data_IF_813232033500
#
_entry.id   IF_813232033500
#
_cell.length_a   1.000
_cell.length_b   1.000
_cell.length_c   1.000
_cell.angle_alpha   90.00
_cell.angle_beta   90.00
_cell.angle_gamma   90.00
#
_symmetry.space_group_name_H-M   'P 1'
#
loop_
_entity.id
_entity.type
_entity.pdbx_description
1 polymer ?
#
# COMPACT_ATOMS: atom_id res chain seq x y z
N UNK A 1 -7.02 23.21 6.72
CA UNK A 1 -5.93 23.40 8.24
C UNK A 1 -5.54 24.52 8.77
N UNK A 2 -5.47 24.83 9.31
CA UNK A 2 -5.21 25.86 10.82
C UNK A 2 -3.76 25.73 10.71
N UNK A 3 -3.19 26.83 9.89
CA UNK A 3 -1.67 26.87 9.82
C UNK A 3 -0.98 27.36 11.36
N UNK A 4 -1.50 27.63 12.27
CA UNK A 4 -1.09 28.37 13.45
C UNK A 4 -1.60 26.74 14.50
N UNK A 5 -2.11 26.22 14.47
CA UNK A 5 -2.54 25.24 15.52
C UNK A 5 -2.94 23.83 15.18
N UNK A 6 -2.54 23.75 13.55
CA UNK A 6 -2.42 22.43 13.01
C UNK A 6 -3.45 21.43 13.06
N UNK A 7 -4.95 22.29 13.56
CA UNK A 7 -5.84 21.17 13.53
C UNK A 7 -6.88 21.62 12.01
N UNK A 8 -7.22 20.60 11.42
CA UNK A 8 -8.15 20.21 10.12
C UNK A 8 -7.98 19.05 9.92
N UNK A 9 -9.26 18.38 8.72
CA UNK A 9 -9.31 17.59 8.11
C UNK A 9 -8.43 17.45 7.51
N UNK A 10 -7.75 15.82 7.38
CA UNK A 10 -7.21 15.52 6.40
C UNK A 10 -7.66 14.81 5.23
N UNK A 11 -6.74 15.10 4.00
CA UNK A 11 -7.04 14.64 2.65
C UNK A 11 -6.68 13.21 2.90
N UNK A 12 -6.95 11.89 3.01
CA UNK A 12 -6.98 11.17 3.92
C UNK A 12 -6.54 9.74 1.89
N UNK A 13 -6.72 10.80 0.84
CA UNK A 13 -6.41 10.10 -0.04
C UNK A 13 -6.73 11.15 -1.49
N UNK A 14 -6.36 11.24 -2.97
CA UNK A 14 -7.01 12.35 -3.24
C UNK A 14 -6.40 11.43 -4.38
N UNK A 15 -7.90 11.00 -5.64
CA UNK A 15 -7.70 10.09 -7.14
C UNK A 15 -8.69 9.52 -6.96
N UNK A 16 -9.19 9.16 -8.19
CA UNK A 16 -10.07 8.47 -9.34
C UNK A 16 -9.75 7.32 -9.68
N UNK A 17 -10.16 6.67 -11.06
CA UNK A 17 -9.50 5.38 -11.46
C UNK A 17 -8.94 5.63 -12.84
N UNK A 18 -8.68 7.18 -12.60
CA UNK A 18 -7.41 7.70 -14.45
C UNK A 18 -6.71 7.86 -13.86
N UNK A 19 -5.31 8.62 -14.62
CA UNK A 19 -3.47 8.35 -13.99
C UNK A 19 -4.12 10.09 -13.47
N UNK A 20 -4.20 10.09 -11.81
CA UNK A 20 -4.36 11.76 -11.14
C UNK A 20 -2.77 11.69 -10.70
N UNK A 21 -2.39 13.42 -10.74
CA UNK A 21 -1.24 13.47 -10.51
C UNK A 21 -1.19 14.67 -10.03
N UNK A 22 -1.65 14.99 -9.01
CA UNK A 22 -1.56 16.69 -7.61
C UNK A 22 -0.04 16.57 -7.98
N UNK A 23 0.28 18.21 -8.56
CA UNK A 23 1.35 18.48 -8.53
C UNK A 23 1.86 19.30 -7.40
N UNK A 24 1.28 20.32 -6.94
CA UNK A 24 1.61 21.11 -5.89
C UNK A 24 0.21 21.08 -5.27
N UNK A 25 0.29 21.40 -3.68
CA UNK A 25 -0.87 22.13 -2.73
C UNK A 25 -0.38 23.24 -1.99
N UNK A 26 -1.28 24.37 -1.98
CA UNK A 26 -0.65 25.32 -0.96
C UNK A 26 -1.63 25.67 0.26
N UNK A 27 -1.61 26.06 0.73
CA UNK A 27 -2.15 26.78 2.28
C UNK A 27 -2.75 28.18 2.07
N UNK A 28 -4.05 28.80 1.89
CA UNK A 28 -4.45 29.94 2.20
C UNK A 28 -4.22 30.33 4.25
N UNK A 29 -4.04 31.80 4.44
CA UNK A 29 -4.49 32.39 5.55
C UNK A 29 -5.78 31.79 6.79
N UNK A 30 -6.37 31.44 5.84
CA UNK A 30 -7.81 30.90 5.91
C UNK A 30 -8.11 29.60 6.45
N UNK A 31 -7.40 29.09 5.85
CA UNK A 31 -6.69 27.54 6.11
C UNK A 31 -7.76 26.54 4.81
N UNK A 32 -7.79 27.50 3.97
CA UNK A 32 -8.37 26.88 2.93
C UNK A 32 -7.06 25.66 1.96
N UNK A 33 -6.92 24.56 1.31
CA UNK A 33 -6.34 24.03 0.56
C UNK A 33 -6.45 24.09 -0.81
N UNK A 34 -5.44 24.55 -1.72
CA UNK A 34 -5.76 24.59 -2.92
C UNK A 34 -4.22 23.83 -3.62
N UNK A 35 -5.10 22.85 -4.21
CA UNK A 35 -4.19 21.95 -4.95
C UNK A 35 -4.65 21.75 -6.81
N UNK A 36 -3.35 21.99 -7.51
CA UNK A 36 -3.39 21.86 -9.00
C UNK A 36 -2.62 20.52 -9.69
N UNK A 37 -3.05 19.89 -10.44
CA UNK A 37 -2.41 18.83 -10.95
C UNK A 37 -2.74 18.46 -12.45
N UNK A 38 -3.17 17.47 -12.69
CA UNK A 38 -3.38 17.17 -14.20
C UNK A 38 -4.30 15.13 -13.60
N UNK A 39 -5.46 15.23 -14.36
CA UNK A 39 -6.02 14.15 -13.78
C UNK A 39 -6.85 13.69 -14.92
N UNK A 40 -6.60 12.03 -15.77
CA UNK A 40 -7.70 11.66 -16.32
C UNK A 40 -8.75 10.81 -15.62
N UNK A 41 -9.10 11.36 -14.68
CA UNK A 41 -10.42 10.80 -13.49
C UNK A 41 -11.54 11.63 -14.15
N UNK A 42 -12.83 11.37 -14.57
CA UNK A 42 -14.03 12.07 -14.48
C UNK A 42 -14.59 12.31 -13.54
N UNK A 43 -14.31 11.58 -12.02
CA UNK A 43 -14.18 12.02 -10.72
C UNK A 43 -12.83 11.73 -10.18
N UNK A 44 -12.19 12.85 -9.39
CA UNK A 44 -11.57 12.58 -8.17
C UNK A 44 -12.04 13.04 -6.82
N UNK A 45 -11.28 12.03 -5.83
CA UNK A 45 -12.67 12.04 -4.33
C UNK A 45 -11.16 12.38 -4.08
N UNK A 46 -11.78 13.18 -2.71
CA UNK A 46 -10.63 14.13 -1.65
C UNK A 46 -10.73 13.36 -0.28
N UNK A 47 -11.85 12.87 -0.29
CA UNK A 47 -11.83 12.14 0.94
C UNK A 47 -13.34 12.69 1.67
N UNK A 48 -13.96 11.50 2.62
CA UNK A 48 -15.67 11.84 2.53
C UNK A 48 -16.07 12.10 1.58
N UNK A 49 -17.30 12.76 1.41
CA UNK A 49 -18.00 13.41 0.63
C UNK A 49 -17.21 13.99 -0.46
N UNK A 50 -16.00 14.92 -0.10
CA UNK A 50 -15.49 15.80 -1.20
C UNK A 50 -15.36 15.03 -2.54
N UNK A 51 -15.76 15.20 -3.53
CA UNK A 51 -15.35 15.06 -4.66
C UNK A 51 -15.14 16.37 -5.71
N UNK A 52 -14.44 15.93 -6.84
CA UNK A 52 -14.19 16.78 -8.04
C UNK A 52 -15.24 16.13 -9.07
N UNK A 53 -16.06 16.97 -9.92
CA UNK A 53 -16.46 16.37 -11.03
C UNK A 53 -16.06 16.52 -12.46
N UNK A 54 -15.72 16.36 -13.78
CA UNK A 54 -15.02 17.06 -14.40
C UNK A 54 -16.10 16.31 -15.51
N UNK A 55 -16.72 17.62 -16.05
CA UNK A 55 -17.45 17.12 -17.35
C UNK A 55 -17.07 17.45 -18.85
N UNK A 56 -16.57 16.59 -19.50
CA UNK A 56 -16.33 16.78 -20.90
C UNK A 56 -17.79 17.31 -21.65
N UNK A 57 -17.42 17.98 -22.59
CA UNK A 57 -18.78 18.59 -23.33
C UNK A 57 -18.51 17.55 -24.51
N UNK A 58 -19.84 16.30 -24.68
CA UNK A 58 -19.42 16.06 -26.24
C UNK A 58 -19.60 14.69 -25.97
N UNK A 59 -19.02 14.34 -24.54
CA UNK A 59 -19.10 12.98 -24.39
C UNK A 59 -20.07 12.38 -23.87
N UNK A 60 -20.61 11.30 -23.87
CA UNK A 60 -21.83 10.36 -22.72
C UNK A 60 -20.44 10.08 -21.52
N UNK A 61 -20.18 10.80 -20.71
CA UNK A 61 -19.70 10.46 -19.32
C UNK A 61 -20.51 9.45 -18.46
N UNK A 62 -20.70 9.03 -18.42
CA UNK A 62 -21.69 7.79 -16.88
C UNK A 62 -21.21 8.32 -15.80
N UNK A 63 -21.84 9.76 -15.62
CA UNK A 63 -21.47 10.86 -14.48
C UNK A 63 -22.06 10.92 -13.38
N UNK A 64 -22.95 9.75 -12.92
CA UNK A 64 -24.14 10.18 -11.68
C UNK A 64 -23.68 9.70 -10.54
N UNK A 65 -22.94 10.28 -9.95
CA UNK A 65 -22.10 10.20 -8.85
C UNK A 65 -23.12 9.40 -7.81
N UNK A 66 -24.20 9.36 -7.73
CA UNK A 66 -26.14 8.61 -6.98
C UNK A 66 -25.60 7.23 -7.14
N UNK A 67 -25.24 6.85 -8.46
CA UNK A 67 -25.40 5.24 -8.95
C UNK A 67 -23.99 4.16 -9.15
N UNK A 68 -22.86 5.45 -8.88
CA UNK A 68 -21.23 4.69 -8.74
C UNK A 68 -21.11 4.08 -7.57
N UNK A 69 -22.08 4.23 -6.64
CA UNK A 69 -21.80 3.41 -5.02
C UNK A 69 -22.29 2.34 -5.13
N UNK A 70 -23.80 1.73 -6.28
CA UNK A 70 -24.13 0.36 -5.97
C UNK A 70 -23.81 -0.99 -6.92
N UNK A 71 -23.78 -0.48 -8.17
CA UNK A 71 -23.61 -1.60 -8.54
C UNK A 71 -22.12 -1.23 -10.24
N UNK A 72 -20.72 -1.72 -10.16
CA UNK A 72 -20.00 -2.19 -10.89
C UNK A 72 -19.61 -1.77 -12.61
N UNK A 73 -20.37 -0.32 -12.25
CA UNK A 73 -19.52 0.78 -13.47
C UNK A 73 -18.60 1.69 -13.27
N UNK A 74 -17.96 1.34 -13.50
CA UNK A 74 -16.44 2.14 -12.82
C UNK A 74 -16.40 3.70 -13.62
N UNK A 75 -16.10 4.46 -12.51
CA UNK A 75 -16.49 6.10 -13.08
C UNK A 75 -15.43 6.26 -14.42
N UNK A 76 -15.92 6.89 -15.09
CA UNK A 76 -15.33 7.17 -16.31
C UNK A 76 -14.03 7.72 -16.83
N UNK A 77 -12.97 7.64 -17.18
CA UNK A 77 -11.78 8.34 -17.28
C UNK A 77 -11.82 9.16 -18.39
N UNK A 78 -11.68 10.35 -18.55
CA UNK A 78 -11.58 11.33 -19.07
C UNK A 78 -11.03 11.27 -20.87
N UNK A 79 -11.01 11.55 -21.94
CA UNK A 79 -10.53 11.01 -22.90
C UNK A 79 -9.35 11.93 -22.79
N UNK A 80 -8.64 12.56 -22.47
CA UNK A 80 -7.86 13.33 -22.16
C UNK A 80 -7.05 13.87 -20.75
N UNK A 81 -5.71 14.37 -20.83
CA UNK A 81 -5.72 15.14 -19.91
C UNK A 81 -6.02 16.65 -19.42
N UNK A 82 -6.84 16.33 -18.07
CA UNK A 82 -7.37 17.91 -17.90
C UNK A 82 -6.44 17.77 -16.43
N UNK A 83 -6.18 19.61 -16.95
CA UNK A 83 -5.68 20.23 -15.66
C UNK A 83 -6.86 21.12 -14.61
N UNK A 84 -6.67 20.53 -13.83
CA UNK A 84 -7.58 20.97 -12.37
C UNK A 84 -6.84 21.92 -11.17
N UNK A 85 -7.75 22.58 -10.95
CA UNK A 85 -6.96 23.69 -9.42
C UNK A 85 -8.45 23.49 -8.60
N UNK A 86 -8.18 22.73 -7.52
CA UNK A 86 -9.71 22.23 -7.08
C UNK A 86 -9.08 23.44 -5.21
N UNK A 87 -9.95 23.96 -4.87
CA UNK A 87 -10.03 24.45 -3.82
C UNK A 87 -10.56 23.96 -2.47
N UNK A 88 -10.49 23.37 -1.80
CA UNK A 88 -10.87 22.77 -0.60
C UNK A 88 -11.01 23.73 0.64
N UNK A 89 -12.00 23.95 0.88
CA UNK A 89 -12.39 25.44 1.74
C UNK A 89 -12.63 24.75 3.15
N UNK A 90 -11.93 25.50 4.20
CA UNK A 90 -11.65 25.26 5.50
C UNK A 90 -13.39 25.90 6.29
N UNK A 91 -14.05 26.04 5.61
CA UNK A 91 -15.38 26.79 6.18
C UNK A 91 -16.79 26.00 5.46
N UNK A 92 -16.68 24.78 6.86
CA UNK A 92 -18.54 25.08 7.28
C UNK A 92 -18.19 24.37 8.72
N UNK A 93 -18.98 24.27 9.29
CA UNK A 93 -18.73 23.20 10.95
C UNK A 93 -18.79 22.05 10.00
N UNK A 94 -17.89 21.05 10.52
CA UNK A 94 -17.73 19.80 10.54
C UNK A 94 -18.87 19.11 10.84
N UNK A 95 -19.20 18.82 9.33
CA UNK A 95 -21.06 18.23 9.38
C UNK A 95 -20.44 16.66 9.82
N UNK A 96 -20.90 16.22 11.58
CA UNK A 96 -20.65 15.48 11.54
C UNK A 96 -21.26 13.96 10.97
N UNK A 97 -20.18 12.91 10.63
CA UNK A 97 -20.26 12.12 10.04
C UNK A 97 -21.49 11.03 10.63
N UNK A 98 -22.20 10.65 9.61
CA UNK A 98 -23.91 9.97 9.12
C UNK A 98 -24.08 8.98 10.30
N UNK A 99 -23.04 8.22 10.99
CA UNK A 99 -22.16 7.18 11.69
C UNK A 99 -22.51 7.60 12.87
N UNK A 100 -22.30 8.89 13.04
CA UNK A 100 -22.03 9.24 14.74
C UNK A 100 -22.78 10.00 15.93
N UNK A 101 -22.78 9.53 16.99
CA UNK A 101 -24.06 10.44 17.45
C UNK A 101 -23.44 11.74 18.32
N UNK A 102 -21.98 11.93 18.58
CA UNK A 102 -21.55 12.45 19.25
C UNK A 102 -19.98 12.29 18.81
N UNK A 103 -18.69 13.59 19.05
CA UNK A 103 -17.11 13.30 19.09
C UNK A 103 -16.88 14.34 20.37
N UNK A 104 -15.84 13.93 21.27
CA UNK A 104 -15.34 14.64 22.08
C UNK A 104 -14.05 14.44 21.55
N UNK A 105 -13.37 15.63 22.25
CA UNK A 105 -11.66 15.96 22.67
C UNK A 105 -11.19 15.16 24.15
N UNK A 106 -10.44 13.87 24.20
CA UNK A 106 -10.23 13.54 25.51
C UNK A 106 -8.25 13.65 25.24
N UNK A 107 -7.85 14.30 25.65
CA UNK A 107 -6.55 14.70 25.71
C UNK A 107 -6.31 14.92 24.25
N UNK A 108 -6.94 15.93 23.65
CA UNK A 108 -6.76 16.37 22.26
C UNK A 108 -6.23 15.04 21.14
N UNK A 109 -7.25 13.70 21.70
CA UNK A 109 -7.49 12.55 20.83
C UNK A 109 -8.80 12.49 20.48
N UNK A 110 -9.06 12.45 19.42
CA UNK A 110 -10.92 12.35 18.99
C UNK A 110 -11.57 10.74 19.90
N UNK A 111 -12.66 11.09 20.93
CA UNK A 111 -13.65 10.41 21.34
C UNK A 111 -14.76 10.04 20.25
N UNK A 112 -14.98 9.49 19.21
CA UNK A 112 -16.24 9.06 18.65
C UNK A 112 -17.57 8.37 19.61
N UNK A 113 -18.71 8.87 19.58
CA UNK A 113 -19.73 7.80 20.00
C UNK A 113 -20.32 7.46 18.45
N UNK A 114 -20.29 6.25 18.47
CA UNK A 114 -21.01 5.75 16.99
C UNK A 114 -22.10 5.25 17.07
N UNK A 115 -23.03 5.27 16.23
CA UNK A 115 -24.71 5.13 16.19
C UNK A 115 -24.44 2.94 16.02
N UNK A 116 -25.21 2.82 16.53
CA UNK A 116 -25.68 1.25 16.43
C UNK A 116 -25.97 0.76 15.79
N UNK A 117 -25.10 -0.15 14.71
CA UNK A 117 -25.15 -1.11 13.32
C UNK A 117 -24.36 0.10 12.20
N UNK A 118 -23.71 0.89 13.08
CA UNK A 118 -22.72 1.43 11.98
C UNK A 118 -21.28 1.77 12.37
N UNK A 119 -20.44 1.77 11.78
CA UNK A 119 -19.02 1.92 11.80
C UNK A 119 -18.06 2.98 11.52
N UNK A 120 -17.18 3.39 11.89
CA UNK A 120 -16.59 4.54 11.57
C UNK A 120 -15.19 3.99 10.95
N UNK A 121 -14.65 3.52 9.96
CA UNK A 121 -13.47 2.96 9.62
C UNK A 121 -12.62 3.86 8.76
N UNK A 122 -11.41 4.35 9.63
CA UNK A 122 -10.52 5.22 8.82
C UNK A 122 -11.27 6.40 8.42
N UNK A 123 -12.05 6.65 9.81
CA UNK A 123 -13.34 8.31 9.44
C UNK A 123 -14.05 8.01 8.35
N UNK A 124 -14.63 7.10 7.69
CA UNK A 124 -15.40 7.10 6.86
C UNK A 124 -16.25 6.35 7.59
N UNK A 125 -17.83 6.44 7.42
CA UNK A 125 -18.84 5.90 7.52
C UNK A 125 -19.16 4.17 7.17
N UNK A 126 -19.41 3.22 7.79
CA UNK A 126 -19.74 2.26 7.16
C UNK A 126 -21.49 1.73 7.60
N UNK A 127 -22.47 1.06 7.11
CA UNK A 127 -23.34 0.71 7.46
C UNK A 127 -22.62 -0.65 7.94
N UNK A 128 -23.36 -1.43 8.59
CA UNK A 128 -23.34 -3.31 9.22
C UNK A 128 -23.32 -3.79 7.68
N UNK A 129 -21.96 -4.31 8.06
CA UNK A 129 -22.60 -5.85 6.17
C UNK A 129 -21.63 -5.32 5.51
N UNK A 130 -21.21 -3.71 5.06
CA UNK A 130 -20.55 -3.10 4.16
C UNK A 130 -18.98 -3.84 3.83
N UNK A 131 -18.54 -3.85 2.98
CA UNK A 131 -17.41 -4.99 2.32
C UNK A 131 -16.32 -3.66 2.33
N UNK A 132 -14.86 -3.98 2.87
CA UNK A 132 -14.01 -3.25 2.43
C UNK A 132 -13.15 -3.45 0.76
N UNK A 133 -14.25 -4.00 0.11
CA UNK A 133 -14.19 -4.25 -1.44
C UNK A 133 -13.19 -2.80 -2.55
N UNK A 134 -13.60 -1.77 -1.99
CA UNK A 134 -12.80 -0.65 -2.27
C UNK A 134 -11.36 -0.61 -1.98
N UNK A 135 -11.25 -1.52 -1.19
CA UNK A 135 -9.38 -1.78 -0.85
C UNK A 135 -8.90 -2.47 -1.04
N UNK A 136 -9.58 -3.32 -2.29
CA UNK A 136 -9.16 -4.62 -2.43
C UNK A 136 -9.15 -5.91 -1.80
N UNK A 137 -9.96 -5.74 -0.53
CA UNK A 137 -10.12 -6.65 0.57
C UNK A 137 -11.83 -7.00 0.77
N UNK A 138 -12.30 -7.68 0.12
CA UNK A 138 -13.70 -8.14 0.21
C UNK A 138 -14.12 -8.68 0.99
N UNK A 139 -13.60 -9.53 1.43
CA UNK A 139 -13.90 -10.37 2.50
C UNK A 139 -14.01 -9.86 3.83
N UNK A 140 -13.61 -8.67 3.75
CA UNK A 140 -13.10 -7.87 5.00
C UNK A 140 -15.31 -6.77 5.10
N UNK A 141 -15.81 -7.03 6.48
CA UNK A 141 -16.59 -5.93 6.60
C UNK A 141 -16.40 -5.40 7.82
N UNK A 142 -17.31 -4.38 7.61
CA UNK A 142 -18.32 -3.50 9.06
C UNK A 142 -18.81 -4.39 10.03
N UNK A 143 -18.46 -4.77 11.04
CA UNK A 143 -19.32 -5.32 11.68
C UNK A 143 -19.06 -4.48 13.19
N UNK A 144 -20.15 -3.91 13.51
CA UNK A 144 -20.16 -3.34 14.87
C UNK A 144 -20.68 -4.48 16.00
N UNK A 145 -21.03 -5.26 16.22
CA UNK A 145 -21.07 -6.37 17.12
C UNK A 145 -19.80 -6.70 17.51
N UNK A 146 -18.16 -6.85 16.65
CA UNK A 146 -17.13 -6.19 17.19
C UNK A 146 -16.78 -5.67 17.76
N UNK A 147 -16.14 -4.75 16.71
CA UNK A 147 -15.50 -2.94 16.57
C UNK A 147 -16.39 -2.54 15.72
N UNK A 148 -16.41 -0.87 15.77
CA UNK A 148 -16.71 -0.24 15.11
C UNK A 148 -16.12 0.76 14.27
N UNK A 149 -14.62 0.86 14.64
CA UNK A 149 -13.45 1.32 14.46
C UNK A 149 -12.47 0.96 13.65
N UNK A 150 -12.30 -0.34 13.22
CA UNK A 150 -11.18 -1.67 12.37
C UNK A 150 -12.62 -2.58 11.64
N UNK A 151 -11.91 -2.97 10.25
CA UNK A 151 -12.42 -3.72 9.58
C UNK A 151 -12.66 -5.38 10.16
N UNK A 152 -13.60 -6.12 10.45
CA UNK A 152 -13.42 -7.05 11.06
C UNK A 152 -13.46 -8.45 9.62
N UNK A 153 -13.47 -9.64 9.98
CA UNK A 153 -13.71 -10.66 8.96
C UNK A 153 -15.16 -11.09 8.69
N UNK A 154 -14.99 -11.22 7.36
CA UNK A 154 -16.29 -11.13 6.81
C UNK A 154 -17.10 -12.68 6.66
N UNK A 155 -18.20 -13.52 6.75
CA UNK A 155 -18.68 -14.51 7.07
C UNK A 155 -17.86 -15.06 6.26
N UNK A 156 -17.12 -14.90 4.63
CA UNK A 156 -16.49 -15.95 4.40
C UNK A 156 -14.80 -16.33 4.70
N UNK A 157 -14.81 -15.30 5.28
CA UNK A 157 -13.05 -15.81 5.88
C UNK A 157 -12.99 -17.12 6.76
N UNK A 158 -12.66 -17.81 6.29
CA UNK A 158 -12.43 -19.56 7.30
C UNK A 158 -13.63 -20.61 6.15
N UNK A 159 -14.67 -19.92 5.52
CA UNK A 159 -15.59 -20.73 4.73
C UNK A 159 -15.14 -20.38 3.44
N UNK A 160 -14.73 -19.65 2.21
CA UNK A 160 -14.95 -19.79 0.98
C UNK A 160 -13.20 -19.00 0.92
N UNK A 161 -12.87 -18.42 1.58
CA UNK A 161 -11.82 -17.12 1.66
C UNK A 161 -10.96 -17.67 2.80
N UNK A 162 -9.57 -17.42 2.40
CA UNK A 162 -7.96 -16.85 3.30
C UNK A 162 -8.34 -15.35 3.54
N UNK A 163 -7.43 -14.82 4.52
CA UNK A 163 -7.81 -13.51 4.77
C UNK A 163 -5.64 -13.23 4.88
N UNK A 164 -4.76 -13.79 4.25
CA UNK A 164 -3.55 -13.89 4.36
C UNK A 164 -2.55 -12.50 3.64
N UNK A 165 -1.92 -12.43 4.65
CA UNK A 165 -0.99 -11.10 4.19
C UNK A 165 -1.62 -9.75 3.46
N UNK A 166 -2.66 -9.42 4.32
CA UNK A 166 -3.94 -8.11 3.86
C UNK A 166 -4.27 -8.29 2.92
N UNK A 167 -4.54 -9.73 2.18
CA UNK A 167 -5.25 -10.28 0.74
C UNK A 167 -6.09 -10.76 1.17
N UNK A 168 -7.32 -10.80 0.56
CA UNK A 168 -8.56 -11.83 0.35
C UNK A 168 -8.10 -12.59 -0.66
N UNK A 169 -7.84 -14.43 -0.25
CA UNK A 169 -7.73 -15.31 -1.23
C UNK A 169 -8.90 -15.79 -1.94
N UNK A 170 -8.68 -16.58 -2.28
CA UNK A 170 -10.08 -17.73 -3.03
C UNK A 170 -9.42 -18.96 -2.18
N UNK A 171 -10.46 -19.87 -1.91
CA UNK A 171 -9.87 -21.59 -1.59
C UNK A 171 -9.55 -21.65 -2.94
N UNK A 172 -8.30 -22.42 -3.17
CA UNK A 172 -7.52 -23.12 -3.89
C UNK A 172 -6.32 -21.94 -4.73
N UNK A 173 -6.28 -21.11 -4.03
CA UNK A 173 -5.44 -20.59 -4.42
C UNK A 173 -3.86 -20.36 -4.32
N UNK A 174 -2.93 -20.49 -4.96
CA UNK A 174 -1.64 -20.80 -4.60
C UNK A 174 -0.99 -19.77 -3.84
N UNK A 175 0.62 -19.71 -3.26
CA UNK A 175 1.01 -18.56 -2.90
C UNK A 175 1.87 -18.00 -3.73
N UNK A 176 2.02 -16.93 -4.23
CA UNK A 176 3.22 -16.23 -5.40
C UNK A 176 4.30 -15.56 -4.98
N UNK A 177 5.05 -16.22 -5.47
CA UNK A 177 6.64 -15.27 -4.94
C UNK A 177 6.95 -14.39 -6.57
N UNK A 178 7.42 -13.17 -6.14
CA UNK A 178 7.26 -11.74 -7.30
C UNK A 178 9.29 -11.82 -7.05
N UNK A 179 10.00 -12.40 -7.78
CA UNK A 179 11.52 -12.43 -8.30
C UNK A 179 12.12 -10.87 -8.43
N UNK A 180 11.06 -10.89 -9.46
CA UNK A 180 11.17 -9.30 -10.05
C UNK A 180 9.89 -8.68 -11.01
N UNK A 181 9.82 -7.44 -11.51
CA UNK A 181 8.92 -6.80 -12.30
C UNK A 181 8.39 -7.88 -13.86
N UNK A 182 9.29 -8.75 -14.01
CA UNK A 182 8.56 -9.59 -15.00
C UNK A 182 8.90 -11.72 -14.37
N UNK A 183 8.94 -11.57 -13.29
CA UNK A 183 9.12 -13.32 -13.01
C UNK A 183 8.33 -13.15 -11.62
N UNK A 184 7.65 -13.98 -11.78
CA UNK A 184 6.69 -14.39 -11.04
C UNK A 184 6.63 -16.23 -10.47
N UNK A 185 7.36 -16.32 -9.38
CA UNK A 185 6.56 -18.39 -9.31
C UNK A 185 5.62 -18.33 -8.33
N UNK A 186 5.03 -19.72 -8.64
CA UNK A 186 4.24 -19.73 -8.24
C UNK A 186 4.35 -21.75 -6.55
N UNK A 187 3.90 -21.36 -5.67
CA UNK A 187 3.96 -22.89 -4.61
C UNK A 187 3.56 -23.98 -5.50
N UNK A 188 4.11 -24.82 -4.97
CA UNK A 188 3.19 -26.00 -5.29
C UNK A 188 2.29 -26.63 -4.45
N UNK A 189 2.96 -26.23 -3.32
CA UNK A 189 2.02 -26.93 -2.05
C UNK A 189 1.19 -25.75 -1.20
N UNK A 190 2.00 -24.55 -1.11
CA UNK A 190 1.45 -23.60 -0.55
C UNK A 190 -0.07 -22.71 -1.07
N UNK A 191 -0.85 -23.11 -0.46
CA UNK A 191 -2.00 -22.67 -0.98
C UNK A 191 -3.01 -21.65 0.04
N UNK A 192 -4.51 -21.28 -0.25
CA UNK A 192 -5.00 -20.97 0.23
C UNK A 192 -6.24 -22.20 0.85
N UNK A 193 -6.27 -22.64 1.85
CA UNK A 193 -7.06 -23.76 2.54
C UNK A 193 -8.02 -22.82 4.04
N UNK A 194 -9.67 -22.38 3.32
CA UNK A 194 -9.71 -21.78 4.63
C UNK A 194 -10.64 -22.67 5.49
N UNK A 195 -10.68 -23.94 5.27
CA UNK A 195 -11.03 -24.99 6.43
C UNK A 195 -10.04 -25.39 6.95
N UNK A 196 -8.92 -25.35 6.93
CA UNK A 196 -7.34 -25.84 7.52
C UNK A 196 -6.87 -24.22 8.04
N UNK A 197 -6.59 -23.45 7.13
CA UNK A 197 -6.20 -22.04 8.14
C UNK A 197 -6.33 -20.69 7.26
N UNK A 198 -7.75 -20.31 7.83
CA UNK A 198 -7.97 -18.37 7.38
C UNK A 198 -7.18 -17.44 7.39
N UNK A 199 -6.02 -17.61 7.82
CA UNK A 199 -5.14 -16.65 7.82
C UNK A 199 -3.50 -16.79 7.70
N UNK A 200 -3.27 -18.03 7.55
CA UNK A 200 -2.04 -18.51 7.18
C UNK A 200 -2.12 -19.66 5.67
N UNK A 201 -0.88 -19.91 4.61
CA UNK A 201 -0.94 -20.65 3.79
C UNK A 201 -0.94 -22.05 4.84
N UNK A 202 -1.87 -23.07 3.78
CA UNK A 202 -1.96 -24.34 4.05
C UNK A 202 -1.06 -25.16 3.40
N UNK A 203 -0.45 -26.36 3.45
CA UNK A 203 0.18 -27.28 2.82
C UNK A 203 -0.06 -28.06 2.42
N UNK A 204 -0.48 -28.39 1.09
CA UNK A 204 -1.40 -29.47 0.43
C UNK A 204 -1.19 -30.78 0.78
N UNK A 205 -1.73 -31.78 0.83
CA UNK A 205 -1.31 -33.32 1.73
C UNK A 205 -0.24 -34.03 0.97
N UNK A 206 0.20 -33.73 -0.10
CA UNK A 206 0.76 -34.44 -1.30
C UNK A 206 2.58 -33.71 -1.17
N UNK A 207 2.77 -32.67 -0.21
CA UNK A 207 3.64 -31.90 -0.02
C UNK A 207 4.33 -31.89 0.95
N UNK A 208 5.75 -31.61 1.51
CA UNK A 208 6.37 -30.93 2.61
C UNK A 208 6.74 -29.58 2.42
N UNK A 209 6.36 -29.00 3.25
CA UNK A 209 7.01 -27.72 3.23
C UNK A 209 8.36 -27.68 3.31
N UNK A 210 9.65 -27.05 2.25
CA UNK A 210 11.06 -26.24 2.37
C UNK A 210 10.91 -25.61 3.33
N UNK A 211 11.36 -25.56 4.51
CA UNK A 211 11.88 -24.11 5.35
C UNK A 211 12.61 -23.30 4.63
N UNK A 212 12.49 -21.86 4.69
CA UNK A 212 13.56 -20.91 4.09
C UNK A 212 13.25 -20.97 2.75
N UNK A 213 12.60 -21.60 2.00
CA UNK A 213 12.62 -21.87 0.48
C UNK A 213 11.90 -20.81 -0.07
N UNK A 214 11.94 -20.17 -1.28
CA UNK A 214 10.75 -19.56 -1.73
C UNK A 214 9.99 -19.97 -3.20
N UNK A 215 8.95 -20.47 -3.31
CA UNK A 215 8.47 -20.44 -5.12
C UNK A 215 9.58 -19.95 -5.74
N UNK A 216 9.44 -21.33 -6.68
CA UNK A 216 8.99 -22.46 -6.85
C UNK A 216 9.44 -23.80 -5.90
N UNK A 217 10.50 -23.41 -5.26
CA UNK A 217 11.34 -24.53 -4.45
C UNK A 217 10.92 -24.74 -3.07
N UNK A 218 10.05 -24.32 -2.96
CA UNK A 218 9.64 -24.66 -1.75
C UNK A 218 8.56 -25.61 -0.94
N UNK A 219 8.37 -26.92 -1.94
CA UNK A 219 8.09 -27.91 -1.94
C UNK A 219 8.61 -29.04 -2.17
N UNK A 220 8.63 -30.21 -1.38
CA UNK A 220 9.54 -31.34 -1.50
C UNK A 220 8.06 -32.51 -1.80
N UNK A 221 8.05 -33.43 -2.41
CA UNK A 221 6.84 -33.93 -2.67
C UNK A 221 7.07 -35.17 -2.05
N UNK A 222 6.04 -35.72 -1.40
CA UNK A 222 6.41 -36.65 -0.16
C UNK A 222 6.96 -37.88 -0.86
N UNK A 223 6.47 -38.25 -1.81
CA UNK A 223 6.93 -39.60 -2.77
C UNK A 223 7.60 -39.86 -3.43
N UNK A 224 8.51 -38.48 -4.12
CA UNK A 224 9.76 -39.03 -4.39
C UNK A 224 11.38 -39.76 -3.31
N UNK A 225 11.65 -40.39 -4.68
CA UNK A 225 12.35 -41.30 -3.69
C UNK A 225 13.79 -40.38 -3.29
N UNK A 226 14.63 -40.65 -2.32
CA UNK A 226 15.28 -40.23 -2.24
C UNK A 226 16.31 -39.88 -3.08
N UNK A 227 16.53 -39.06 -3.96
CA UNK A 227 17.69 -38.89 -4.74
C UNK A 227 19.19 -39.24 -4.55
N UNK A 228 19.45 -40.48 -5.19
CA UNK A 228 20.73 -41.26 -4.73
C UNK A 228 22.07 -40.44 -4.69
N UNK A 229 22.09 -39.80 -4.33
CA UNK A 229 23.75 -38.66 -4.26
C UNK A 229 24.30 -39.84 -4.82
N UNK A 230 25.28 -39.51 -6.51
CA UNK A 230 26.44 -40.31 -6.91
C UNK A 230 27.10 -40.28 -5.70
N UNK A 231 27.67 -41.39 -5.08
CA UNK A 231 28.59 -41.40 -4.60
C UNK A 231 29.93 -41.07 -5.71
N UNK A 232 30.45 -40.07 -5.55
CA UNK A 232 31.67 -39.92 -6.31
C UNK A 232 32.59 -41.27 -5.79
N UNK A 233 33.53 -41.99 -6.77
CA UNK A 233 34.62 -42.96 -6.39
C UNK A 233 35.62 -42.11 -5.44
N UNK A 234 36.26 -42.39 -4.07
CA UNK A 234 37.23 -42.14 -3.64
C UNK A 234 38.00 -42.44 -4.39
N UNK A 235 38.90 -40.84 -5.23
CA UNK A 235 40.25 -41.00 -5.91
C UNK A 235 41.25 -41.80 -4.77
N UNK A 236 41.47 -42.88 -5.25
CA UNK A 236 43.19 -43.19 -4.34
C UNK A 236 43.99 -42.36 -5.11
N UNK A 237 44.76 -41.80 -3.93
CA UNK A 237 46.07 -40.77 -3.99
C UNK A 237 46.94 -41.74 -3.85
N UNK A 238 48.03 -41.78 -5.15
CA UNK A 238 49.29 -42.46 -4.60
C UNK A 238 50.42 -41.47 -5.02
N UNK A 239 51.49 -41.68 -4.56
CA UNK A 239 52.45 -40.52 -4.29
C UNK A 239 53.54 -40.12 -4.98
N UNK A 240 54.30 -38.93 -5.33
CA UNK A 240 55.36 -38.43 -5.45
C UNK A 240 56.55 -37.17 -5.14
N UNK A 241 57.21 -37.68 -4.38
CA UNK A 241 58.03 -36.48 -3.71
C UNK A 241 59.14 -36.28 -4.36
N UNK A 242 60.16 -35.82 -4.32
CA UNK A 242 60.36 -33.97 -4.19
C UNK A 242 61.72 -33.21 -5.22
N UNK A 243 61.00 -32.22 -5.19
CA UNK A 243 62.83 -31.48 -5.60
C UNK A 243 61.91 -29.46 -5.57
N UNK A 244 62.50 -28.88 -4.98
CA UNK A 244 63.72 -27.47 -4.74
C UNK A 244 63.17 -26.25 -6.13
N UNK A 245 63.20 -25.13 -5.83
CA UNK A 245 64.16 -24.80 -5.07
C UNK A 245 63.65 -22.98 -4.73
N UNK A 246 64.05 -22.33 -4.03
CA UNK A 246 63.82 -20.58 -3.39
C UNK A 246 64.45 -19.60 -4.53
N UNK A 247 64.52 -18.18 -4.05
CA UNK A 247 63.99 -17.45 -2.78
C UNK A 247 63.25 -16.33 -3.90
N UNK A 248 62.40 -15.39 -2.97
CA UNK A 248 62.37 -14.09 -3.05
C UNK A 248 63.18 -13.12 -3.46
N UNK A 249 62.79 -11.68 -3.46
CA UNK A 249 62.18 -10.54 -2.72
C UNK A 249 61.48 -9.40 -3.76
N UNK A 250 61.45 -8.26 -3.70
CA UNK A 250 60.02 -7.21 -3.44
C UNK A 250 59.60 -6.33 -3.72
N UNK A 251 58.80 -5.35 -3.29
CA UNK A 251 58.31 -4.20 -3.47
C UNK A 251 57.38 -3.65 -4.66
N UNK A 252 56.68 -2.82 -5.36
CA UNK A 252 56.66 -1.16 -4.29
C UNK A 252 55.27 -0.52 -4.50
N UNK A 253 54.99 0.66 -3.66
CA UNK A 253 53.77 1.19 -3.51
C UNK A 253 53.68 2.21 -4.82
N UNK A 254 52.68 2.63 -5.21
CA UNK A 254 52.17 4.46 -5.54
C UNK A 254 51.11 4.76 -5.49
N UNK A 255 51.31 5.65 -4.09
CA UNK A 255 49.69 6.64 -3.84
C UNK A 255 50.69 7.52 -5.31
N UNK A 256 49.35 8.32 -5.42
CA UNK A 256 49.04 9.74 -6.02
C UNK A 256 47.86 10.41 -6.49
N UNK A 257 48.12 11.58 -4.97
CA UNK A 257 46.67 11.94 -5.49
C UNK A 257 47.00 13.05 -6.33
N UNK A 258 45.30 13.64 -7.04
CA UNK A 258 45.11 15.40 -7.49
C UNK A 258 43.73 14.91 -7.08
N UNK A 259 43.44 16.69 -6.44
CA UNK A 259 42.82 17.11 -5.96
C UNK A 259 41.86 18.06 -7.25
N UNK A 260 40.82 18.20 -7.02
CA UNK A 260 39.70 19.41 -7.41
C UNK A 260 38.87 19.37 -7.45
N UNK A 261 37.87 19.69 -6.38
CA UNK A 261 37.36 20.94 -5.98
C UNK A 261 36.04 21.63 -6.56
N UNK A 262 34.69 21.71 -6.13
CA UNK A 262 34.44 22.78 -6.41
C UNK A 262 33.06 22.93 -5.41
N UNK A 263 33.42 23.96 -3.84
CA UNK A 263 32.43 24.31 -3.06
C UNK A 263 31.30 24.04 -3.43
N UNK A 264 30.04 23.96 -2.71
CA UNK A 264 28.65 24.41 -1.83
C UNK A 264 28.94 25.67 -1.21
N UNK A 265 27.93 26.98 -1.70
CA UNK A 265 28.25 28.19 -1.32
C UNK A 265 26.46 28.13 -0.02
N UNK A 266 26.70 27.54 0.78
CA UNK A 266 25.76 28.47 1.65
C UNK A 266 25.46 29.36 1.93
N UNK A 267 24.30 29.99 1.67
CA UNK A 267 23.76 31.67 1.70
C UNK A 267 22.97 31.57 2.89
N UNK A 268 23.08 31.89 4.10
CA UNK A 268 22.32 32.34 5.23
C UNK A 268 21.68 33.78 5.21
N UNK A 269 20.73 34.41 5.58
CA UNK A 269 20.65 35.82 5.34
C UNK A 269 20.85 36.44 6.88
N UNK A 270 21.65 37.66 6.50
CA UNK A 270 21.36 38.08 7.94
C UNK A 270 20.43 38.96 7.92
N UNK A 271 20.33 39.25 9.86
CA UNK A 271 19.31 39.88 10.12
C UNK A 271 19.46 41.50 10.18
N UNK A 272 18.97 42.68 9.50
CA UNK A 272 19.17 43.81 9.94
C UNK A 272 18.17 44.65 10.18
N UNK A 273 18.07 45.12 11.86
CA UNK A 273 17.23 46.21 12.20
C UNK A 273 17.59 47.30 12.00
N UNK A 274 16.83 48.39 11.01
CA UNK A 274 16.78 49.70 11.88
C UNK A 274 15.46 50.42 11.31
N UNK A 275 15.31 51.68 12.46
CA UNK A 275 14.09 52.18 12.88
C UNK A 275 13.58 53.34 12.17
N UNK A 276 12.27 53.47 11.31
CA UNK A 276 12.19 54.96 11.30
C UNK A 276 12.39 56.48 10.83
N UNK A 277 11.81 57.40 11.05
CA UNK A 277 10.82 57.80 11.44
C UNK A 277 8.96 57.77 10.76
#
# INVERSE_FOLDING_TARGET
>A
LDADTGRGEYAMHSGGVGKDRPYDAVGSPEGDIYIVGYTQSAVINWGGALMTKITEEGEDQNDDAGTAFQMGKVSSSTSEYQFFAVKLSTSEDAVMPWCMESCSLQENVANPIIKGDTCLIDNVCYDSGATAELFGRPCLVCNPGLTQTEWSFGPTVGVQDCFIGNICREDGEFLTYRESRRVTHTSLCQLCDPLESSTEWSVGSDYLLVEGEFPPNDCANVTDPPEDSPIDPVVEVSPTDPTVTSPDPPMTSNNTVSEEDSSLNEATPNNSTDSNP
#
